data_IF_443826189229
#
_entry.id   IF_443826189229
#
_cell.length_a   1.000
_cell.length_b   1.000
_cell.length_c   1.000
_cell.angle_alpha   90.00
_cell.angle_beta   90.00
_cell.angle_gamma   90.00
#
_symmetry.space_group_name_H-M   'P 1'
#
loop_
_entity.id
_entity.type
_entity.pdbx_description
1 polymer ?
#
# COMPACT_ATOMS: atom_id res chain seq x y z
N UNK A 1 44.37 6.37 -36.40
CA UNK A 1 44.29 4.98 -36.22
C UNK A 1 43.38 5.86 -34.75
N UNK A 2 42.29 4.97 -34.27
CA UNK A 2 41.80 4.50 -32.99
C UNK A 2 41.49 5.52 -31.99
N UNK A 3 40.21 5.98 -31.28
CA UNK A 3 39.76 5.08 -30.59
C UNK A 3 37.96 5.65 -31.00
N UNK A 4 37.32 4.86 -31.40
CA UNK A 4 35.67 4.78 -31.02
C UNK A 4 35.30 4.08 -29.70
N UNK A 5 34.62 4.68 -29.07
CA UNK A 5 33.90 3.84 -27.94
C UNK A 5 34.32 3.85 -26.70
N UNK A 6 32.93 4.97 -25.95
CA UNK A 6 32.45 4.08 -24.88
C UNK A 6 31.64 5.40 -24.20
N UNK A 7 30.37 5.69 -25.23
CA UNK A 7 29.26 6.01 -24.80
C UNK A 7 28.17 5.18 -24.54
N UNK A 8 28.44 4.32 -23.09
CA UNK A 8 27.94 2.83 -23.32
C UNK A 8 27.26 3.06 -21.51
N UNK A 9 28.00 3.70 -20.49
CA UNK A 9 27.95 3.51 -19.36
C UNK A 9 27.12 4.51 -18.05
N UNK A 10 26.90 5.61 -18.93
CA UNK A 10 26.28 6.45 -18.69
C UNK A 10 24.65 6.78 -17.89
N UNK A 11 23.64 5.37 -19.43
CA UNK A 11 22.50 4.96 -19.27
C UNK A 11 22.18 4.36 -18.44
N UNK A 12 23.16 3.63 -17.44
CA UNK A 12 22.68 2.49 -15.96
C UNK A 12 22.40 3.33 -15.05
N UNK A 13 23.50 4.68 -14.88
CA UNK A 13 22.81 5.29 -13.41
C UNK A 13 21.64 6.07 -13.42
N UNK A 14 20.97 6.29 -14.47
CA UNK A 14 19.97 7.28 -14.37
C UNK A 14 18.83 6.87 -14.22
N UNK A 15 18.55 4.74 -14.33
CA UNK A 15 17.72 4.12 -13.85
C UNK A 15 17.70 3.56 -12.79
N UNK A 16 18.34 3.66 -12.15
CA UNK A 16 18.80 3.69 -10.57
C UNK A 16 17.97 4.75 -9.59
N UNK A 17 17.49 5.86 -10.43
CA UNK A 17 17.41 7.30 -9.68
C UNK A 17 15.82 7.65 -10.16
N UNK A 18 15.15 6.66 -10.24
CA UNK A 18 13.94 6.66 -9.79
C UNK A 18 13.47 5.93 -8.98
N UNK A 19 13.97 6.68 -7.47
CA UNK A 19 13.64 6.99 -6.07
C UNK A 19 12.60 7.18 -6.38
N UNK A 20 11.41 6.47 -5.96
CA UNK A 20 9.79 6.90 -5.88
C UNK A 20 9.66 7.22 -4.47
N UNK A 21 9.32 8.96 -4.63
CA UNK A 21 9.05 9.99 -3.54
C UNK A 21 7.64 9.21 -3.23
N UNK A 22 7.77 7.98 -2.68
CA UNK A 22 6.00 7.66 -1.76
C UNK A 22 6.66 7.80 -0.99
N UNK A 23 7.08 8.33 -0.26
CA UNK A 23 6.89 8.70 1.08
C UNK A 23 5.76 9.38 1.27
N UNK A 24 5.56 10.96 0.63
CA UNK A 24 4.77 11.96 0.60
C UNK A 24 3.50 11.94 0.88
N UNK A 25 3.02 10.31 0.97
CA UNK A 25 1.57 9.91 1.24
C UNK A 25 1.30 8.74 1.51
N UNK A 26 2.22 8.11 2.91
CA UNK A 26 1.73 6.83 2.92
C UNK A 26 1.00 6.93 4.37
N UNK A 27 -0.05 6.11 4.63
CA UNK A 27 -1.05 6.25 5.77
C UNK A 27 -0.99 4.70 6.13
N UNK A 28 -0.71 4.84 7.14
CA UNK A 28 -0.49 3.75 8.16
C UNK A 28 -1.90 3.27 8.87
N UNK A 29 -2.51 2.34 8.70
CA UNK A 29 -3.56 1.95 9.29
C UNK A 29 -3.60 0.41 10.21
N UNK A 30 -4.04 0.53 11.45
CA UNK A 30 -4.44 -0.48 12.29
C UNK A 30 -5.39 -1.62 11.72
N UNK A 31 -5.46 -3.12 11.51
CA UNK A 31 -6.55 -3.70 11.37
C UNK A 31 -7.18 -4.06 12.73
N UNK A 32 -8.34 -3.25 12.85
CA UNK A 32 -9.35 -3.77 13.71
C UNK A 32 -10.18 -5.18 14.09
N UNK A 33 -10.39 -5.78 12.84
CA UNK A 33 -10.70 -6.99 13.22
C UNK A 33 -11.24 -7.57 11.34
N UNK A 34 -11.49 -8.83 11.11
CA UNK A 34 -11.23 -9.70 9.96
C UNK A 34 -13.22 -9.79 9.58
N UNK A 35 -13.39 -8.67 8.88
CA UNK A 35 -15.09 -9.10 8.30
C UNK A 35 -15.65 -10.08 7.74
N UNK A 36 -14.61 -10.32 6.47
CA UNK A 36 -15.29 -11.66 6.29
C UNK A 36 -14.17 -12.05 4.71
N UNK A 37 -14.01 -13.39 4.11
CA UNK A 37 -13.44 -13.75 3.25
C UNK A 37 -14.01 -13.42 1.99
N UNK A 38 -13.22 -13.03 0.77
CA UNK A 38 -14.06 -12.35 -0.33
C UNK A 38 -13.15 -13.03 -1.56
N UNK A 39 -13.90 -12.36 -2.77
CA UNK A 39 -13.50 -12.86 -4.05
C UNK A 39 -13.78 -14.25 -4.42
N UNK A 40 -14.09 -14.63 -5.69
CA UNK A 40 -14.50 -16.13 -6.31
C UNK A 40 -13.46 -16.82 -5.67
N UNK A 41 -12.34 -16.93 -5.79
CA UNK A 41 -11.24 -18.05 -5.33
C UNK A 41 -11.08 -17.65 -3.81
N UNK A 42 -11.60 -17.06 -2.96
CA UNK A 42 -11.54 -16.96 -1.41
C UNK A 42 -10.60 -16.36 -1.09
N UNK A 43 -9.46 -15.73 -2.10
CA UNK A 43 -8.21 -15.24 -1.51
C UNK A 43 -7.41 -14.00 -0.89
N UNK A 44 -9.12 -13.31 -1.07
CA UNK A 44 -9.39 -11.70 -0.59
C UNK A 44 -10.00 -11.55 0.93
N UNK A 45 -9.22 -10.83 2.01
CA UNK A 45 -9.53 -10.99 3.33
C UNK A 45 -10.37 -9.40 3.29
N UNK A 46 -11.86 -9.62 3.53
CA UNK A 46 -11.63 -7.77 3.87
C UNK A 46 -11.67 -7.83 5.52
N UNK A 47 -10.94 -6.46 5.78
CA UNK A 47 -10.51 -6.13 6.85
C UNK A 47 -11.10 -4.82 7.20
N UNK A 48 -11.73 -4.37 8.47
CA UNK A 48 -12.00 -3.30 8.91
C UNK A 48 -10.60 -3.02 9.51
N UNK A 49 -10.12 -1.56 9.42
CA UNK A 49 -8.81 -0.41 9.72
C UNK A 49 -9.37 0.33 10.24
N UNK A 50 -9.09 0.78 11.00
CA UNK A 50 -8.43 2.40 11.44
C UNK A 50 -7.33 3.01 11.39
N UNK A 51 -7.61 4.24 10.79
CA UNK A 51 -6.36 5.27 10.67
C UNK A 51 -6.71 5.96 11.67
N UNK A 52 -4.93 6.00 12.34
CA UNK A 52 -4.53 7.43 13.46
C UNK A 52 -5.08 8.71 12.45
N UNK A 53 -5.87 9.78 13.54
CA UNK A 53 -5.38 10.79 12.80
C UNK A 53 -4.73 11.54 14.05
N UNK A 54 -3.80 12.14 12.88
CA UNK A 54 -2.74 13.19 13.65
C UNK A 54 -2.80 13.89 14.58
N UNK A 55 -4.57 15.03 14.72
CA UNK A 55 -4.81 15.93 15.16
C UNK A 55 -5.27 15.27 16.51
N UNK A 56 -5.06 14.23 17.12
CA UNK A 56 -5.58 13.93 18.18
C UNK A 56 -7.74 13.28 18.21
N UNK A 57 -7.49 13.71 17.16
CA UNK A 57 -9.57 13.05 16.97
C UNK A 57 -10.19 11.70 16.91
N UNK A 58 -11.27 11.31 17.04
CA UNK A 58 -11.49 9.84 16.41
C UNK A 58 -11.33 9.77 15.50
N UNK A 59 -10.74 7.96 15.26
CA UNK A 59 -9.57 7.54 14.64
C UNK A 59 -10.88 7.01 12.92
N UNK A 60 -10.50 7.34 11.98
CA UNK A 60 -10.84 7.29 10.76
C UNK A 60 -11.15 5.48 10.48
N UNK A 61 -12.23 4.72 10.44
CA UNK A 61 -12.47 3.68 10.21
C UNK A 61 -12.78 3.63 8.66
N UNK A 62 -12.17 2.21 7.85
CA UNK A 62 -12.41 2.51 6.75
C UNK A 62 -12.36 0.70 6.59
N UNK A 63 -12.98 -0.06 5.43
CA UNK A 63 -12.46 -1.33 4.69
C UNK A 63 -11.50 -1.46 3.86
N UNK A 64 -10.89 -2.63 3.85
CA UNK A 64 -9.97 -2.85 2.87
C UNK A 64 -9.97 -4.38 2.67
N UNK A 65 -9.80 -4.42 1.05
CA UNK A 65 -9.27 -6.10 0.95
C UNK A 65 -7.92 -6.19 0.85
N UNK A 66 -7.73 -6.97 1.65
CA UNK A 66 -6.29 -7.76 1.68
C UNK A 66 -6.16 -8.60 1.21
N UNK A 67 -4.88 -9.46 0.13
CA UNK A 67 -4.75 -10.44 -0.41
C UNK A 67 -4.12 -11.36 0.37
N UNK A 68 -4.50 -13.11 0.91
CA UNK A 68 -3.30 -13.30 1.61
C UNK A 68 -4.29 -13.64 3.27
N UNK A 69 -3.38 -14.27 4.23
CA UNK A 69 -3.32 -14.18 5.56
C UNK A 69 -3.57 -12.64 6.23
N UNK A 70 -4.28 -12.23 7.40
CA UNK A 70 -4.17 -11.37 7.77
C UNK A 70 -4.65 -11.61 9.05
N UNK A 71 -4.20 -10.59 10.68
CA UNK A 71 -5.10 -10.71 11.73
C UNK A 71 -5.03 -9.69 12.79
N UNK A 72 -5.83 -9.65 13.37
CA UNK A 72 -6.32 -8.29 14.55
C UNK A 72 -4.95 -7.91 14.92
N UNK A 73 -4.88 -6.52 14.54
CA UNK A 73 -3.32 -6.22 15.25
C UNK A 73 -2.57 -5.87 14.04
N UNK A 74 -2.47 -6.59 12.96
CA UNK A 74 -1.68 -6.25 11.89
C UNK A 74 -1.50 -4.27 11.61
N UNK A 75 -0.50 -4.13 10.65
CA UNK A 75 -0.48 -2.25 10.52
C UNK A 75 -0.41 -3.00 8.64
N UNK A 76 -1.23 -1.56 8.30
CA UNK A 76 -1.41 -1.61 6.70
C UNK A 76 -0.78 -0.90 6.36
N UNK A 77 0.00 -0.54 5.29
CA UNK A 77 -0.02 0.68 4.57
C UNK A 77 -0.46 1.13 3.78
N UNK A 78 -1.53 1.94 3.35
CA UNK A 78 -2.01 2.70 2.66
C UNK A 78 -1.60 3.38 1.56
N UNK A 79 -1.74 3.44 0.49
CA UNK A 79 -1.14 4.09 -0.73
C UNK A 79 -2.62 5.14 -0.88
N UNK A 80 -3.38 4.75 -0.73
CA UNK A 80 -4.74 5.52 -1.19
C UNK A 80 -5.79 5.70 0.11
N UNK A 81 -5.43 6.74 1.15
CA UNK A 81 -6.41 6.62 1.93
C UNK A 81 -7.74 6.65 1.89
N UNK A 82 -8.07 7.25 0.90
CA UNK A 82 -9.52 8.28 0.71
C UNK A 82 -10.74 7.05 -0.02
N UNK A 83 -10.33 5.64 -0.81
CA UNK A 83 -10.97 4.81 -0.96
C UNK A 83 -11.35 3.79 -0.01
N UNK A 84 -12.22 3.44 -0.53
CA UNK A 84 -13.29 1.94 0.33
C UNK A 84 -13.42 0.70 -0.11
N UNK A 85 -13.18 -0.38 0.67
CA UNK A 85 -13.63 -1.59 -0.34
C UNK A 85 -15.43 -1.85 -0.09
N UNK A 86 -15.83 -1.81 -1.64
CA UNK A 86 -17.29 -1.72 -0.87
C UNK A 86 -17.72 -2.59 -0.45
N UNK A 87 -18.48 -2.63 0.53
CA UNK A 87 -19.44 -3.47 1.33
C UNK A 87 -20.54 -4.17 0.36
N UNK A 88 -19.96 -5.46 0.36
CA UNK A 88 -20.90 -6.84 0.08
C UNK A 88 -22.42 -6.41 0.66
N UNK A 89 -23.46 -6.57 -0.20
CA UNK A 89 -24.82 -7.14 0.60
C UNK A 89 -25.04 -8.16 0.02
#
# INVERSE_FOLDING_TARGET
>A
MSKKGTQGKKKKAEEEEKEIDLEANLVHAKVLGIVMRTGARGQVTQVKVSIPDPTGNKPRILYRNVAGPVKKGDFLCLLESEREARRLR
#
